data_IF_034057700759
#
_entry.id   IF_034057700759
#
_cell.length_a   1.000
_cell.length_b   1.000
_cell.length_c   1.000
_cell.angle_alpha   90.00
_cell.angle_beta   90.00
_cell.angle_gamma   90.00
#
_symmetry.space_group_name_H-M   'P 1'
#
loop_
_entity.id
_entity.type
_entity.pdbx_description
1 polymer ?
#
# COMPACT_ATOMS: atom_id res chain seq x y z
N UNK A 1 4.07 -7.55 -18.36
CA UNK A 1 3.89 -7.26 -17.14
C UNK A 1 3.90 -5.58 -16.82
N UNK A 2 2.99 -4.95 -15.91
CA UNK A 2 3.36 -3.30 -15.51
C UNK A 2 3.63 -3.29 -14.22
N UNK A 3 4.04 -2.37 -13.72
CA UNK A 3 3.70 -1.64 -12.80
C UNK A 3 3.10 -0.12 -12.58
N UNK A 4 2.33 0.15 -11.23
CA UNK A 4 1.43 1.23 -11.35
C UNK A 4 1.64 1.56 -9.95
N UNK A 5 1.53 3.35 -10.02
CA UNK A 5 1.65 3.85 -8.74
C UNK A 5 0.60 4.96 -7.96
N UNK A 6 -0.21 4.12 -6.90
CA UNK A 6 -0.90 5.12 -6.50
C UNK A 6 -0.21 5.95 -5.19
N UNK A 7 -0.14 7.75 -5.32
CA UNK A 7 0.44 7.73 -4.44
C UNK A 7 0.19 9.62 -4.44
N UNK A 8 0.48 10.19 -3.20
CA UNK A 8 1.14 11.27 -3.41
C UNK A 8 1.93 11.86 -4.16
N UNK A 9 1.58 13.27 -4.44
CA UNK A 9 2.17 14.47 -5.96
C UNK A 9 4.16 13.71 -5.89
N UNK A 10 4.70 13.78 -4.88
CA UNK A 10 6.07 13.56 -4.42
C UNK A 10 6.32 12.31 -4.61
N UNK A 11 6.17 11.33 -4.52
CA UNK A 11 5.53 9.52 -4.92
C UNK A 11 5.43 9.63 -6.82
N UNK A 12 4.35 9.97 -6.78
CA UNK A 12 4.14 10.15 -8.40
C UNK A 12 5.08 10.63 -9.12
N UNK A 13 5.80 11.50 -9.00
CA UNK A 13 6.72 12.21 -9.53
C UNK A 13 8.10 10.94 -9.31
N UNK A 14 8.61 11.28 -8.46
CA UNK A 14 9.94 9.78 -8.04
C UNK A 14 9.58 8.52 -9.00
N UNK A 15 8.28 8.46 -9.16
CA UNK A 15 7.99 6.94 -9.73
C UNK A 15 8.03 7.44 -11.18
N UNK A 16 7.56 8.57 -11.92
CA UNK A 16 7.71 9.02 -13.20
C UNK A 16 8.64 9.13 -13.70
N UNK A 17 10.15 9.89 -12.76
CA UNK A 17 11.39 9.00 -13.29
C UNK A 17 11.93 8.22 -13.35
N UNK A 18 11.33 7.32 -13.19
CA UNK A 18 12.08 5.46 -12.98
C UNK A 18 11.70 4.72 -14.26
N UNK A 19 10.11 6.00 -15.18
CA UNK A 19 10.03 5.46 -15.91
C UNK A 19 8.97 4.84 -16.17
N UNK A 20 7.84 4.67 -14.71
CA UNK A 20 6.20 3.89 -14.48
C UNK A 20 5.55 4.73 -15.42
N UNK A 21 5.18 4.40 -15.90
CA UNK A 21 3.71 4.87 -16.90
C UNK A 21 2.46 4.90 -16.12
N UNK A 22 1.90 3.96 -15.57
CA UNK A 22 0.69 3.75 -14.41
C UNK A 22 0.76 4.60 -13.62
N UNK A 23 0.48 5.70 -13.44
CA UNK A 23 0.64 6.31 -11.96
C UNK A 23 -0.57 7.53 -11.73
N UNK A 24 -0.88 7.48 -10.51
CA UNK A 24 -1.72 8.39 -10.33
C UNK A 24 -2.27 9.22 -8.81
N UNK A 25 -2.10 10.57 -8.72
CA UNK A 25 -2.26 11.37 -7.63
C UNK A 25 -3.50 11.25 -7.42
N UNK A 26 -4.44 10.56 -6.71
CA UNK A 26 -5.80 10.82 -6.14
C UNK A 26 -6.31 11.83 -5.13
N UNK A 27 -7.45 12.80 -5.69
CA UNK A 27 -7.66 14.11 -5.06
C UNK A 27 -8.18 13.58 -3.45
N UNK A 28 -9.41 12.34 -3.65
CA UNK A 28 -9.91 12.30 -2.61
C UNK A 28 -9.95 10.71 -2.36
N UNK A 29 -11.06 10.39 -1.81
CA UNK A 29 -11.19 8.45 -1.20
C UNK A 29 -11.78 7.60 -2.25
N UNK A 30 -12.84 8.61 -3.16
CA UNK A 30 -13.10 7.87 -4.44
C UNK A 30 -12.71 7.66 -5.56
N UNK A 31 -11.36 8.40 -5.96
CA UNK A 31 -10.65 8.87 -6.85
C UNK A 31 -9.67 7.36 -6.43
N UNK A 32 -8.94 7.41 -5.10
CA UNK A 32 -8.62 6.52 -4.84
C UNK A 32 -9.12 5.20 -5.38
N UNK A 33 -10.31 4.60 -4.51
CA UNK A 33 -10.84 3.62 -4.76
C UNK A 33 -11.34 2.77 -6.31
N UNK A 34 -11.45 4.30 -7.75
CA UNK A 34 -11.92 4.40 -8.76
C UNK A 34 -10.01 3.52 -9.23
N UNK A 35 -9.20 4.21 -9.11
CA UNK A 35 -7.96 3.88 -9.45
C UNK A 35 -7.22 2.18 -9.19
N UNK A 36 -7.33 1.94 -8.13
CA UNK A 36 -7.13 0.94 -6.93
C UNK A 36 -8.35 -0.38 -8.10
N UNK A 37 -9.12 -0.09 -7.90
CA UNK A 37 -10.41 -1.36 -8.67
C UNK A 37 -9.80 -1.53 -10.27
N UNK A 38 -9.52 -0.06 -10.93
CA UNK A 38 -8.99 0.12 -12.52
C UNK A 38 -7.91 -1.15 -12.36
N UNK A 39 -7.02 -0.85 -11.68
CA UNK A 39 -5.21 -1.75 -11.52
C UNK A 39 -5.28 -2.56 -11.02
N UNK A 40 -6.40 -3.28 -10.05
CA UNK A 40 -7.08 -4.85 -9.74
C UNK A 40 -7.21 -5.08 -11.38
N UNK A 41 -8.47 -4.98 -12.19
CA UNK A 41 -8.81 -5.43 -13.06
C UNK A 41 -8.07 -5.67 -14.30
N UNK A 42 -7.09 -5.10 -14.24
CA UNK A 42 -5.84 -5.16 -15.59
C UNK A 42 -5.21 -5.98 -15.79
N UNK A 43 -5.26 -7.19 -16.33
CA UNK A 43 -4.51 -8.30 -16.40
C UNK A 43 -3.23 -7.36 -16.63
N UNK A 44 -2.41 -6.96 -17.32
CA UNK A 44 -1.26 -6.69 -17.93
C UNK A 44 -0.60 -6.06 -16.50
N UNK A 45 -1.49 -5.61 -15.34
CA UNK A 45 -0.51 -5.34 -14.12
C UNK A 45 -0.55 -6.38 -13.28
N UNK A 46 0.85 -6.35 -12.83
CA UNK A 46 1.80 -7.47 -11.90
C UNK A 46 1.93 -6.81 -10.74
N UNK A 47 2.07 -5.57 -10.51
CA UNK A 47 2.56 -4.33 -9.07
C UNK A 47 1.39 -3.45 -9.18
N UNK A 48 1.16 -3.00 -7.72
CA UNK A 48 0.86 -2.14 -7.68
C UNK A 48 1.19 -1.47 -6.29
N UNK A 49 2.38 -0.65 -6.38
CA UNK A 49 2.64 0.50 -5.19
C UNK A 49 1.56 1.38 -4.78
N UNK A 50 1.49 1.62 -3.43
CA UNK A 50 0.79 2.83 -2.72
C UNK A 50 1.23 2.56 -1.90
N UNK A 51 1.17 4.30 -1.14
CA UNK A 51 1.68 4.83 -0.11
C UNK A 51 0.83 4.84 0.85
N UNK A 52 1.33 4.02 2.32
CA UNK A 52 0.39 3.85 3.36
C UNK A 52 -0.42 4.41 3.84
N UNK A 53 -0.77 5.81 3.53
CA UNK A 53 -2.02 6.46 4.00
C UNK A 53 -2.98 6.28 3.09
N UNK A 54 -2.66 5.99 1.73
CA UNK A 54 -3.65 5.45 1.09
C UNK A 54 -4.01 4.01 1.01
N UNK A 55 -3.13 3.36 1.55
CA UNK A 55 -3.61 1.75 1.14
C UNK A 55 -4.22 1.65 3.08
N UNK A 56 -4.33 2.43 3.84
CA UNK A 56 -4.84 2.50 4.93
C UNK A 56 -6.25 2.85 4.84
N UNK A 57 -6.53 3.84 4.14
CA UNK A 57 -7.89 4.75 3.63
C UNK A 57 -8.76 3.70 3.00
N UNK A 58 -7.93 2.98 2.04
CA UNK A 58 -8.45 1.58 0.93
C UNK A 58 -8.51 0.30 1.57
N UNK A 59 -8.15 0.08 3.17
CA UNK A 59 -7.54 -1.33 3.89
C UNK A 59 -8.93 -2.19 3.43
N UNK A 60 -9.84 -1.88 3.35
CA UNK A 60 -11.28 -2.96 2.80
C UNK A 60 -11.05 -3.26 1.75
N UNK A 61 -11.12 -2.53 0.52
CA UNK A 61 -11.19 -2.74 -0.43
C UNK A 61 -9.65 -4.03 -0.91
N UNK A 62 -8.44 -3.03 -0.57
CA UNK A 62 -7.07 -4.43 -0.62
C UNK A 62 -7.84 -5.31 0.82
N UNK A 63 -8.11 -5.31 1.71
CA UNK A 63 -8.49 -7.00 2.22
C UNK A 63 -9.73 -7.73 1.56
N UNK A 64 -10.59 -7.32 1.03
CA UNK A 64 -11.43 -7.86 0.07
C UNK A 64 -10.87 -8.45 -1.47
N UNK A 65 -9.62 -7.84 -2.05
CA UNK A 65 -8.74 -8.29 -2.76
C UNK A 65 -7.95 -9.07 -2.81
N UNK A 66 -7.41 -9.54 -1.47
CA UNK A 66 -6.70 -10.92 -0.85
C UNK A 66 -7.21 -11.61 -0.88
N UNK A 67 -8.37 -11.69 -0.42
CA UNK A 67 -9.25 -12.87 -0.44
C UNK A 67 -9.37 -13.64 -1.35
N UNK A 68 -9.33 -13.21 -2.49
CA UNK A 68 -9.67 -13.62 -3.86
C UNK A 68 -8.07 -14.58 -4.21
N UNK A 69 -8.67 -16.01 -4.51
CA UNK A 69 -7.36 -16.70 -4.64
C UNK A 69 -6.29 -16.30 -5.99
N UNK A 70 -6.22 -15.13 -6.45
CA UNK A 70 -5.19 -14.26 -7.41
C UNK A 70 -4.17 -13.84 -6.72
N UNK A 71 -3.13 -14.34 -7.94
CA UNK A 71 -1.50 -14.31 -7.40
C UNK A 71 -1.47 -13.06 -7.48
N UNK A 72 -2.36 -12.34 -8.31
CA UNK A 72 -1.74 -10.67 -8.89
C UNK A 72 -3.15 -10.17 -9.10
N UNK A 73 -2.94 -8.57 -9.10
CA UNK A 73 -1.76 -7.89 -8.84
C UNK A 73 -1.27 -7.96 -7.00
N UNK A 74 0.06 -7.68 -7.37
CA UNK A 74 0.70 -7.80 -6.18
C UNK A 74 0.69 -6.36 -5.34
N UNK A 75 0.40 -5.79 -4.29
CA UNK A 75 0.59 -4.54 -3.53
C UNK A 75 1.16 -4.40 -2.78
N UNK A 76 2.06 -3.74 -3.10
CA UNK A 76 3.09 -2.77 -2.17
C UNK A 76 2.60 -1.84 -1.54
N UNK A 77 3.27 -1.77 -0.22
CA UNK A 77 2.65 -0.33 0.12
C UNK A 77 4.00 -0.05 0.40
N UNK A 78 4.24 1.47 0.34
CA UNK A 78 5.53 2.50 0.84
C UNK A 78 5.17 3.62 1.22
N UNK A 79 6.51 3.69 2.64
CA UNK A 79 6.21 5.19 3.32
C UNK A 79 6.04 5.98 2.12
N UNK A 80 5.22 7.50 2.41
CA UNK A 80 4.80 8.91 1.76
C UNK A 80 6.51 9.45 2.46
N UNK A 81 6.37 10.89 1.72
CA UNK A 81 7.84 11.71 1.86
C UNK A 81 7.94 12.14 3.29
N UNK A 82 7.01 12.00 4.44
CA UNK A 82 6.90 12.46 5.53
C UNK A 82 7.41 11.11 6.48
N UNK A 83 8.00 10.38 5.68
CA UNK A 83 8.20 8.76 6.41
C UNK A 83 7.38 8.05 6.35
N UNK A 84 8.41 6.90 7.51
CA UNK A 84 6.98 5.90 8.19
C UNK A 84 5.95 6.54 8.72
N UNK A 85 4.85 5.65 8.28
CA UNK A 85 3.51 6.22 9.56
C UNK A 85 4.52 5.43 10.96
N UNK A 86 4.61 6.74 11.87
CA UNK A 86 4.71 5.70 13.10
C UNK A 86 3.29 4.78 13.77
N UNK A 87 4.01 3.62 13.05
CA UNK A 87 3.26 2.47 13.47
C UNK A 87 4.23 1.67 15.07
N UNK A 88 4.50 2.38 15.91
CA UNK A 88 4.72 1.62 17.30
C UNK A 88 4.63 0.34 17.28
N UNK A 89 3.07 -0.02 16.97
CA UNK A 89 2.47 -1.57 16.41
C UNK A 89 3.44 -2.48 15.43
N UNK A 90 4.16 -1.73 14.44
CA UNK A 90 4.81 -2.83 13.89
C UNK A 90 5.96 -3.61 14.33
N UNK A 91 6.83 -3.04 14.68
CA UNK A 91 7.97 -3.87 15.50
C UNK A 91 7.21 -4.72 16.86
N UNK A 92 6.39 -4.24 17.08
CA UNK A 92 5.64 -4.88 18.24
C UNK A 92 4.97 -6.10 18.30
N UNK A 93 4.18 -5.90 16.80
CA UNK A 93 3.34 -6.88 15.84
C UNK A 93 4.15 -7.76 15.31
N UNK A 94 5.23 -7.36 14.87
CA UNK A 94 6.58 -8.57 14.74
C UNK A 94 6.99 -9.46 16.17
N UNK A 95 7.42 -9.12 17.19
CA UNK A 95 8.10 -9.53 17.87
C UNK A 95 6.60 -10.24 18.20
N UNK A 96 5.30 -9.85 18.45
CA UNK A 96 4.15 -10.90 18.81
C UNK A 96 3.87 -11.93 18.25
N UNK A 97 4.19 -12.25 17.35
CA UNK A 97 3.87 -12.95 16.12
C UNK A 97 5.15 -14.06 16.03
N UNK A 98 6.88 -13.50 16.62
CA UNK A 98 7.58 -14.45 16.50
C UNK A 98 7.67 -15.26 17.87
N UNK A 99 7.32 -14.33 18.92
CA UNK A 99 7.45 -14.86 20.08
C UNK A 99 6.44 -15.46 20.75
N UNK A 100 5.63 -14.52 20.55
CA UNK A 100 4.17 -14.64 21.24
C UNK A 100 4.06 -14.08 22.54
N UNK A 101 5.01 -13.19 23.50
CA UNK A 101 4.93 -12.50 24.72
C UNK A 101 5.27 -10.61 24.16
N UNK A 102 4.69 -10.25 25.04
CA UNK A 102 4.57 -8.69 24.98
C UNK A 102 5.79 -8.23 25.58
N UNK A 103 6.72 -7.53 25.46
CA UNK A 103 7.95 -7.17 26.56
C UNK A 103 7.14 -6.54 27.52
N UNK A 104 7.67 -6.66 28.72
CA UNK A 104 7.23 -5.76 29.53
C UNK A 104 7.64 -4.71 30.24
N UNK A 105 8.38 -4.06 29.38
CA UNK A 105 8.83 -2.83 29.29
C UNK A 105 7.94 -1.70 28.55
N UNK A 106 6.57 -2.61 27.61
CA UNK A 106 5.89 -1.64 26.95
C UNK A 106 4.11 -1.41 27.95
N UNK A 107 4.20 -2.17 28.49
CA UNK A 107 3.19 -1.99 29.89
C UNK A 107 2.70 -0.63 30.48
N UNK A 108 3.29 0.66 29.86
CA UNK A 108 3.26 1.59 30.28
C UNK A 108 1.53 2.18 30.01
#
# INVERSE_FOLDING_TARGET
MKICVIGDRDTVIGFALSGVKNRITPKDKKEAENALAKFMEDPGIGVIIITEKLAEMLRKEINTWKTRKSLYPVIVEIPDKKGVMEREDRIEKIIRRAVGVVPEELRG
#
